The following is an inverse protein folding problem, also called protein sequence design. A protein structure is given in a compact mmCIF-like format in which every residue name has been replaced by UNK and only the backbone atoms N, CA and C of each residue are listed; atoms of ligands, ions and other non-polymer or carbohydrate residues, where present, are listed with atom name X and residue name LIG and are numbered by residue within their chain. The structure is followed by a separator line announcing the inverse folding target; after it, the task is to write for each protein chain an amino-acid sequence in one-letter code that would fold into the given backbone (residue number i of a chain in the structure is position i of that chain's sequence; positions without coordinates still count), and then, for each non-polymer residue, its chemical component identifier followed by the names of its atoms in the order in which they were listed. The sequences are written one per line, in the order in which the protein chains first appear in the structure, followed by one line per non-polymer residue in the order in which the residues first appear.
data_IF_718970469910
#
_entry.id   IF_718970469910
#
_cell.length_a   1.000
_cell.length_b   1.000
_cell.length_c   1.000
_cell.angle_alpha   90.00
_cell.angle_beta   90.00
_cell.angle_gamma   90.00
#
_symmetry.space_group_name_H-M   'P 1'
#
loop_
_entity.id
_entity.type
_entity.pdbx_description
1 polymer ?
#
# COMPACT_ATOMS: atom_id res chain seq x y z
N UNK A 1 -16.54 -12.22 11.28
CA UNK A 1 -16.31 -12.62 9.50
C UNK A 1 -16.07 -14.36 9.07
N UNK A 2 -16.38 -14.51 7.81
CA UNK A 2 -15.61 -15.61 7.68
C UNK A 2 -14.25 -15.40 6.35
N UNK A 3 -14.55 -14.17 6.14
CA UNK A 3 -13.07 -13.98 5.10
C UNK A 3 -11.96 -13.92 6.02
N UNK A 4 -11.53 -13.88 7.10
CA UNK A 4 -9.70 -14.22 7.21
C UNK A 4 -9.72 -14.82 8.19
N UNK A 5 -10.52 -16.10 8.50
CA UNK A 5 -10.50 -17.10 9.69
C UNK A 5 -9.16 -18.07 9.12
N UNK A 6 -8.53 -17.98 10.07
CA UNK A 6 -6.86 -18.51 9.74
C UNK A 6 -5.76 -17.75 8.87
N UNK A 7 -6.43 -16.96 8.12
CA UNK A 7 -5.53 -16.05 7.59
C UNK A 7 -3.86 -15.31 8.03
N UNK A 8 -2.76 -15.63 7.75
CA UNK A 8 -1.57 -15.72 8.07
C UNK A 8 -1.06 -14.07 8.27
N UNK A 9 -2.13 -13.64 6.84
CA UNK A 9 -1.37 -12.36 6.67
C UNK A 9 -2.77 -11.39 5.98
N UNK A 10 -2.84 -10.31 6.27
CA UNK A 10 -3.94 -9.36 5.41
C UNK A 10 -3.31 -8.21 4.67
N UNK A 11 -3.71 -8.09 3.45
CA UNK A 11 -3.41 -6.69 2.87
C UNK A 11 -4.49 -5.80 2.89
N UNK A 12 -4.59 -4.39 3.39
CA UNK A 12 -5.66 -3.80 3.49
C UNK A 12 -4.91 -3.12 1.91
N UNK A 13 -5.79 -2.70 1.10
CA UNK A 13 -5.71 -1.76 -0.09
C UNK A 13 -6.37 -0.67 0.20
N UNK A 14 -5.48 0.25 -0.43
CA UNK A 14 -6.31 1.40 -0.92
C UNK A 14 -6.13 2.28 -2.04
N UNK A 15 -6.65 3.00 -2.58
CA UNK A 15 -6.49 3.96 -3.88
C UNK A 15 -6.00 5.49 -3.32
N UNK A 16 -4.43 5.29 -3.95
CA UNK A 16 -3.65 6.53 -3.41
C UNK A 16 -4.09 7.71 -3.94
N UNK A 17 -5.45 7.70 -4.91
CA UNK A 17 -5.29 9.18 -5.08
C UNK A 17 -7.07 9.50 -4.86
N UNK A 18 -7.87 8.57 -3.48
CA UNK A 18 -8.73 8.46 -3.23
C UNK A 18 -9.10 8.15 -2.02
N UNK A 19 -8.91 9.45 -1.33
CA UNK A 19 -9.50 9.61 0.64
C UNK A 19 -10.28 8.90 0.89
N UNK A 20 -11.07 8.62 0.51
CA UNK A 20 -12.76 8.09 0.92
C UNK A 20 -12.37 6.22 1.01
N UNK A 21 -11.17 6.02 0.10
CA UNK A 21 -11.03 4.42 0.24
C UNK A 21 -10.43 4.17 1.22
N UNK A 22 -9.34 5.21 1.37
CA UNK A 22 -8.36 4.79 2.96
C UNK A 22 -8.99 5.25 4.08
N UNK A 23 -9.92 5.88 4.26
CA UNK A 23 -10.72 6.03 5.21
C UNK A 23 -11.59 4.67 5.34
N UNK A 24 -12.27 4.24 4.18
CA UNK A 24 -12.39 3.12 4.38
C UNK A 24 -12.11 1.92 4.96
N UNK A 25 -11.04 1.80 4.73
CA UNK A 25 -9.73 0.90 5.61
C UNK A 25 -10.51 0.61 7.24
N UNK A 26 -10.29 1.69 7.50
CA UNK A 26 -10.14 1.49 8.84
C UNK A 26 -11.88 1.51 9.62
N UNK A 27 -12.70 2.26 9.11
CA UNK A 27 -13.86 2.26 9.35
C UNK A 27 -14.82 0.88 9.08
N UNK A 28 -14.47 0.02 7.67
CA UNK A 28 -15.34 -1.08 7.39
C UNK A 28 -14.50 -2.38 7.51
N UNK A 29 -13.45 -2.47 6.90
CA UNK A 29 -12.66 -3.15 6.62
C UNK A 29 -11.48 -3.57 8.04
N UNK A 30 -11.62 -3.10 9.04
CA UNK A 30 -10.96 -3.16 9.87
C UNK A 30 -11.53 -4.12 11.11
N UNK A 31 -13.35 -3.72 11.17
CA UNK A 31 -13.47 -4.88 11.97
C UNK A 31 -14.08 -6.48 11.26
N UNK A 32 -13.52 -6.11 9.98
CA UNK A 32 -13.62 -7.81 9.49
C UNK A 32 -12.30 -8.67 9.57
N UNK A 33 -11.39 -7.83 9.94
CA UNK A 33 -10.68 -8.83 10.17
C UNK A 33 -10.25 -9.22 11.67
N UNK A 34 -11.43 -9.24 12.75
CA UNK A 34 -11.54 -9.84 13.97
C UNK A 34 -11.33 -11.25 14.18
N UNK A 35 -12.22 -11.87 13.43
CA UNK A 35 -11.70 -13.08 12.98
C UNK A 35 -10.32 -13.73 12.66
N UNK A 36 -9.75 -12.68 12.45
CA UNK A 36 -8.11 -13.13 11.94
C UNK A 36 -7.40 -14.21 13.23
N UNK A 37 -6.62 -15.01 12.91
CA UNK A 37 -5.46 -15.07 13.96
C UNK A 37 -4.64 -14.51 14.24
N UNK A 38 -4.53 -14.34 15.86
CA UNK A 38 -3.61 -13.35 16.81
C UNK A 38 -2.42 -13.34 15.94
N UNK A 39 -1.93 -14.21 15.47
CA UNK A 39 -0.89 -14.02 14.93
C UNK A 39 -0.45 -13.71 13.27
N UNK A 40 -1.53 -12.83 12.57
CA UNK A 40 -1.40 -12.62 11.75
C UNK A 40 -0.53 -11.29 11.40
N UNK A 41 0.07 -11.27 10.41
CA UNK A 41 0.46 -9.90 9.84
C UNK A 41 -0.49 -9.26 8.99
N UNK A 42 -0.36 -7.65 9.33
CA UNK A 42 -1.00 -6.74 8.66
C UNK A 42 0.10 -5.74 7.91
N UNK A 43 -0.46 -5.68 6.23
CA UNK A 43 0.16 -4.40 5.62
C UNK A 43 -1.02 -3.70 4.83
N UNK A 44 -0.49 -2.33 5.00
CA UNK A 44 -1.58 -0.89 4.04
C UNK A 44 -1.13 -0.70 3.10
N UNK A 45 -1.73 -0.96 1.99
CA UNK A 45 -1.06 -0.84 0.88
C UNK A 45 -1.91 0.13 -0.03
N UNK A 46 -1.48 1.45 -0.49
CA UNK A 46 -2.14 2.62 -1.75
C UNK A 46 -1.47 1.64 -2.79
N UNK A 47 -2.22 1.48 -3.68
CA UNK A 47 -2.65 0.93 -4.98
C UNK A 47 -2.93 2.19 -5.78
N UNK A 48 -2.61 2.15 -7.03
CA UNK A 48 -2.12 3.15 -8.28
C UNK A 48 -1.38 4.10 -8.05
N UNK A 49 -0.42 3.43 -7.94
CA UNK A 49 1.21 4.62 -7.66
C UNK A 49 1.49 5.21 -8.95
N UNK A 50 1.10 4.39 -10.13
CA UNK A 50 1.08 4.99 -11.54
C UNK A 50 0.30 6.50 -11.75
N UNK A 51 -0.35 6.60 -10.75
CA UNK A 51 -1.04 7.85 -11.10
C UNK A 51 -0.38 9.15 -10.65
N UNK A 52 0.12 8.79 -9.50
CA UNK A 52 1.34 9.85 -8.58
C UNK A 52 2.11 9.82 -8.27
N UNK A 53 3.09 8.54 -8.60
CA UNK A 53 4.60 8.75 -8.82
C UNK A 53 5.34 8.40 -10.45
N UNK A 54 6.09 9.38 -10.78
CA UNK A 54 6.48 9.04 -12.13
C UNK A 54 7.48 7.71 -12.01
N UNK A 55 8.00 7.24 -10.93
CA UNK A 55 8.96 5.83 -11.31
C UNK A 55 7.92 4.96 -11.40
N UNK A 56 6.65 4.71 -11.02
CA UNK A 56 5.40 3.80 -11.21
C UNK A 56 4.81 3.76 -12.83
N UNK A 57 5.29 4.95 -13.39
CA UNK A 57 5.09 4.49 -14.57
C UNK A 57 5.67 4.12 -15.92
N UNK A 58 7.03 3.31 -15.37
CA UNK A 58 7.80 3.12 -16.25
C UNK A 58 8.13 1.71 -16.80
N UNK A 59 7.42 1.01 -16.21
CA UNK A 59 7.31 -0.31 -16.77
C UNK A 59 6.82 -0.88 -17.54
N UNK A 60 5.77 -0.33 -18.02
CA UNK A 60 4.70 -0.77 -19.41
C UNK A 60 5.63 -0.18 -21.11
N UNK A 61 6.42 0.33 -20.89
CA UNK A 61 7.54 1.29 -22.01
C UNK A 61 8.35 0.64 -22.31
N UNK A 62 8.05 -0.71 -22.27
CA UNK A 62 8.74 -1.70 -24.14
C UNK A 62 7.61 -1.22 -25.73
N UNK A 63 7.27 -0.05 -25.87
CA UNK A 63 6.90 0.78 -27.26
C UNK A 63 7.10 1.54 -27.21
N UNK A 64 8.38 1.42 -28.63
CA UNK A 64 8.92 2.12 -28.91
C UNK A 64 8.48 3.96 -29.39
N UNK A 65 9.16 4.86 -28.57
CA UNK A 65 9.62 5.88 -29.61
C UNK A 65 10.74 6.65 -29.08
N UNK A 66 11.75 6.56 -29.55
CA UNK A 66 12.56 7.79 -29.49
C UNK A 66 12.06 8.92 -30.32
N UNK A 67 12.59 9.71 -29.40
CA UNK A 67 12.65 11.44 -30.30
C UNK A 67 13.86 12.35 -29.29
N UNK A 68 14.97 12.06 -29.23
CA UNK A 68 15.68 13.20 -28.50
C UNK A 68 15.25 14.75 -29.20
N UNK A 69 15.44 15.95 -28.24
CA UNK A 69 15.21 17.28 -28.80
C UNK A 69 15.58 18.33 -27.85
N UNK A 70 16.86 18.48 -27.06
CA UNK A 70 17.09 19.82 -27.01
C UNK A 70 16.23 21.28 -26.72
N UNK A 71 16.57 21.93 -25.29
CA UNK A 71 16.73 23.30 -25.12
C UNK A 71 15.99 24.16 -24.49
N UNK A 72 15.74 24.65 -23.47
CA UNK A 72 15.40 26.09 -22.65
C UNK A 72 14.50 26.89 -22.57
N UNK A 73 14.17 27.89 -21.95
CA UNK A 73 13.44 28.31 -21.19
C UNK A 73 12.42 29.63 -21.06
N UNK A 74 10.90 29.47 -20.32
CA UNK A 74 10.14 30.31 -20.14
C UNK A 74 9.90 31.13 -20.95
N UNK A 75 8.39 31.88 -20.91
CA UNK A 75 8.12 32.72 -20.06
C UNK A 75 6.22 32.25 -19.30
N UNK A 76 6.15 32.45 -18.23
CA UNK A 76 4.53 32.61 -17.50
C UNK A 76 3.55 32.67 -18.47
N UNK A 77 2.51 31.81 -18.17
CA UNK A 77 0.82 32.00 -18.31
C UNK A 77 0.29 31.07 -17.22
N UNK A 78 -0.60 32.64 -17.25
CA UNK A 78 -1.55 31.82 -14.89
C UNK A 78 -1.94 30.43 -15.45
N UNK A 79 -1.87 29.53 -15.20
CA UNK A 79 -2.72 28.70 -14.89
C UNK A 79 -3.95 28.04 -14.04
N UNK A 80 -5.15 28.11 -14.35
CA UNK A 80 -5.57 27.77 -13.64
C UNK A 80 -6.67 26.04 -14.88
N UNK A 81 -6.49 24.85 -14.12
CA UNK A 81 -7.74 24.39 -14.00
C UNK A 81 -8.18 23.93 -12.60
N UNK A 82 -9.62 24.03 -12.45
CA UNK A 82 -9.69 23.46 -10.81
C UNK A 82 -9.68 21.56 -11.59
N UNK A 83 -8.11 21.34 -10.67
CA UNK A 83 -8.12 20.36 -10.40
C UNK A 83 -9.12 19.75 -8.83
N UNK A 84 -9.72 18.64 -8.81
CA UNK A 84 -11.23 18.15 -7.77
C UNK A 84 -9.39 18.14 -6.70
N UNK A 85 -9.84 18.70 -4.99
CA UNK A 85 -9.34 18.90 -4.14
C UNK A 85 -9.47 17.45 -3.26
N UNK A 86 -8.85 16.18 -4.29
CA UNK A 86 -9.14 14.66 -3.89
C UNK A 86 -7.68 14.48 -3.04
N UNK A 87 -7.74 14.64 -1.51
CA UNK A 87 -6.39 14.59 -1.03
C UNK A 87 -5.71 13.62 -1.09
N UNK A 88 -4.34 13.02 -1.79
CA UNK A 88 -3.94 12.39 -1.91
C UNK A 88 -3.16 12.06 -0.78
N UNK A 89 -3.50 10.43 -0.20
CA UNK A 89 -3.38 9.84 0.71
C UNK A 89 -1.55 9.56 1.06
N UNK A 90 -1.25 10.25 2.06
CA UNK A 90 0.34 10.75 2.29
C UNK A 90 0.57 9.18 2.79
N UNK A 91 1.86 8.75 2.82
CA UNK A 91 2.91 7.46 3.01
C UNK A 91 2.17 7.77 4.72
N UNK A 92 2.86 9.25 5.30
CA UNK A 92 2.99 9.56 6.67
C UNK A 92 1.16 8.54 6.96
N UNK A 93 -0.06 9.22 6.40
CA UNK A 93 -1.01 8.83 6.77
C UNK A 93 -1.23 7.19 6.91
N UNK A 94 -0.22 6.84 5.90
CA UNK A 94 -0.70 5.09 6.00
C UNK A 94 0.29 4.00 7.14
N UNK A 95 1.55 4.94 7.61
CA UNK A 95 2.16 4.33 8.90
C UNK A 95 1.25 5.19 9.65
N UNK A 96 0.16 5.77 9.81
CA UNK A 96 -0.23 6.15 11.04
C UNK A 96 -1.62 5.37 11.37
N UNK A 97 -2.34 5.07 9.95
CA UNK A 97 -3.20 3.91 10.00
C UNK A 97 -2.47 2.29 10.87
N UNK A 98 -1.18 2.12 10.06
CA UNK A 98 -0.68 0.79 10.40
C UNK A 98 -0.45 0.59 12.09
N UNK A 99 0.25 2.20 12.52
CA UNK A 99 0.39 1.83 14.16
C UNK A 99 -0.95 2.12 14.83
N UNK A 100 -2.04 2.64 14.78
CA UNK A 100 -3.18 2.75 14.88
C UNK A 100 -3.69 0.86 15.02
N UNK A 101 -3.83 0.39 13.52
CA UNK A 101 -4.10 -1.14 13.94
C UNK A 101 -3.53 -1.81 14.90
N UNK A 102 -2.05 -1.91 15.11
CA UNK A 102 -1.71 -2.69 16.03
C UNK A 102 -2.02 -2.35 16.79
N UNK A 103 -1.83 -0.82 17.80
CA UNK A 103 -2.31 -0.71 18.92
C UNK A 103 -3.35 -1.26 19.34
N UNK A 104 -4.64 -1.21 18.60
CA UNK A 104 -5.99 -1.39 18.66
C UNK A 104 -6.37 -3.16 18.92
N UNK A 105 -5.88 -3.81 18.07
CA UNK A 105 -5.24 -5.40 18.07
C UNK A 105 -4.43 -5.82 19.30
N UNK A 106 -3.75 -5.03 19.85
CA UNK A 106 -3.09 -5.67 20.94
C UNK A 106 -2.01 -6.01 20.70
N UNK A 107 -1.42 -5.85 19.67
CA UNK A 107 -0.31 -6.53 18.91
C UNK A 107 1.13 -6.02 19.34
N UNK A 108 1.35 -4.92 20.47
CA UNK A 108 2.59 -4.47 20.67
C UNK A 108 3.70 -5.41 21.30
N UNK A 109 4.74 -4.94 20.33
CA UNK A 109 5.92 -6.03 20.40
C UNK A 109 6.56 -7.31 19.39
N UNK A 110 5.16 -7.38 19.13
CA UNK A 110 5.30 -8.81 17.72
C UNK A 110 5.19 -8.08 16.70
N UNK A 111 4.27 -7.18 15.71
CA UNK A 111 4.56 -6.80 15.01
C UNK A 111 5.32 -5.98 14.21
N UNK A 112 6.11 -6.30 12.97
CA UNK A 112 7.07 -5.18 12.10
C UNK A 112 7.01 -3.58 12.21
N UNK A 113 7.86 -3.09 11.91
CA UNK A 113 8.04 -1.74 12.28
C UNK A 113 6.59 -1.27 10.69
N UNK A 114 6.39 0.18 10.67
CA UNK A 114 5.12 0.68 9.90
C UNK A 114 5.91 1.17 8.43
N UNK A 115 7.15 1.23 8.45
CA UNK A 115 8.02 1.28 7.12
C UNK A 115 8.28 0.15 6.69
N UNK A 116 8.60 -1.04 7.38
CA UNK A 116 8.07 -2.21 5.95
C UNK A 116 6.82 -2.98 6.07
N UNK A 117 5.32 -2.33 6.48
CA UNK A 117 4.31 -2.69 6.78
C UNK A 117 3.18 -1.69 5.39
N UNK A 118 3.80 -0.54 5.25
CA UNK A 118 3.15 0.31 4.39
C UNK A 118 4.03 0.41 2.80
N UNK A 119 3.29 -0.24 1.80
CA UNK A 119 3.66 0.53 0.72
C UNK A 119 2.58 0.96 -0.43
N UNK A 120 3.52 1.70 -1.41
CA UNK A 120 2.72 2.45 -2.42
C UNK A 120 3.32 1.16 -3.81
N UNK A 121 2.30 0.69 -4.46
CA UNK A 121 1.90 0.13 -5.39
C UNK A 121 1.42 0.17 -6.88
N UNK A 122 1.84 0.06 -7.88
CA UNK A 122 0.43 -0.05 -8.91
C UNK A 122 0.08 -1.69 -9.61
N UNK A 123 -0.72 -2.27 -9.67
CA UNK A 123 -1.06 -3.63 -10.45
C UNK A 123 -1.46 -2.97 -11.87
N UNK A 124 -1.16 -1.80 -12.09
CA UNK A 124 -0.73 -2.14 -13.57
C UNK A 124 0.55 -1.81 -14.00
N UNK A 125 1.32 -1.32 -13.29
CA UNK A 125 2.86 -1.44 -13.88
C UNK A 125 3.74 -2.67 -13.25
N UNK A 126 3.10 -3.31 -12.42
CA UNK A 126 3.69 -3.62 -11.40
C UNK A 126 4.49 -3.82 -10.54
N UNK A 127 4.67 -2.15 -10.22
CA UNK A 127 5.50 -1.34 -9.63
C UNK A 127 5.49 -1.43 -8.25
N UNK A 128 6.48 -2.18 -7.49
CA UNK A 128 6.68 -2.47 -5.80
C UNK A 128 5.93 -4.18 -5.56
N UNK A 129 5.13 -4.46 -6.57
CA UNK A 129 4.58 -5.29 -5.88
C UNK A 129 5.03 -6.52 -5.46
N UNK A 130 6.22 -6.82 -6.36
CA UNK A 130 7.24 -7.92 -5.75
C UNK A 130 7.79 -7.90 -4.02
N UNK A 131 8.31 -6.36 -4.62
CA UNK A 131 8.62 -5.81 -3.31
C UNK A 131 7.73 -6.36 -1.85
N UNK A 132 6.72 -5.91 -2.07
CA UNK A 132 5.30 -6.26 -0.71
C UNK A 132 5.18 -7.73 -0.32
N UNK A 133 4.92 -8.69 -1.44
CA UNK A 133 4.94 -9.90 -1.64
C UNK A 133 6.26 -10.61 -0.84
N UNK A 134 7.70 -10.59 -1.72
CA UNK A 134 8.16 -10.92 -0.68
C UNK A 134 9.02 -10.85 0.48
N UNK A 135 8.31 -9.45 0.63
CA UNK A 135 8.86 -8.71 2.33
C UNK A 135 7.71 -9.54 3.33
N UNK A 136 6.18 -9.66 2.87
CA UNK A 136 5.24 -10.10 3.15
C UNK A 136 5.50 -12.13 3.46
N UNK A 137 5.96 -12.32 2.54
CA UNK A 137 6.50 -13.76 2.60
C UNK A 137 7.46 -14.28 3.54
N UNK A 138 8.54 -12.96 3.62
CA UNK A 138 9.94 -13.43 4.76
C UNK A 138 9.63 -13.12 6.10
N UNK A 139 8.42 -12.34 6.52
CA UNK A 139 7.85 -11.88 7.77
C UNK A 139 6.50 -13.53 8.43
N UNK A 140 6.29 -13.88 7.16
CA UNK A 140 5.06 -15.22 7.48
C UNK A 140 5.79 -16.26 7.42
N UNK A 141 6.76 -16.79 6.59
CA UNK A 141 7.83 -18.02 6.63
C UNK A 141 7.61 -18.58 7.84
N UNK A 142 8.50 -18.22 8.99
CA UNK A 142 8.69 -18.27 10.13
C UNK A 142 7.37 -18.96 10.85
N UNK A 143 6.30 -18.19 10.79
CA UNK A 143 5.59 -18.43 11.47
C UNK A 143 4.41 -19.77 11.14
N UNK A 144 4.72 -20.08 9.96
CA UNK A 144 3.96 -21.46 9.26
C UNK A 144 4.82 -22.37 9.74
N UNK A 145 6.10 -22.29 9.75
CA UNK A 145 6.95 -23.33 9.63
C UNK A 145 6.75 -23.54 11.59
N UNK A 146 7.03 -22.61 12.29
CA UNK A 146 6.55 -23.01 13.70
C UNK A 146 5.39 -23.99 14.33
N UNK A 147 4.56 -23.70 13.31
CA UNK A 147 3.34 -24.61 13.33
C UNK A 147 3.26 -25.56 13.00
N UNK A 148 3.44 -26.06 11.76
CA UNK A 148 3.61 -26.97 11.27
C UNK A 148 4.14 -28.60 12.13
N UNK A 149 5.22 -27.73 13.18
CA UNK A 149 5.97 -28.57 14.11
C UNK A 149 5.22 -29.05 15.30
N UNK A 150 4.31 -28.08 15.58
CA UNK A 150 3.46 -28.42 16.88
C UNK A 150 2.07 -29.19 16.72
#
# INVERSE_FOLDING_TARGET
SMYCRGAEAIILTYDVTNWESFVGLEHRFLSLTDSASSDSIFAIVGNKADLTDPQAHVMTLEEVKAEEGSVLPLPSFPTPPDFPLHKQVSQDDAMALYNRIIRYKALEGTSPPAEKMCFETSAKTGFNVDVMFETLFDLVLPSIQKRSQS
#
